data_IF_458430649795
#
_entry.id   IF_458430649795
#
_cell.length_a   1.000
_cell.length_b   1.000
_cell.length_c   1.000
_cell.angle_alpha   90.00
_cell.angle_beta   90.00
_cell.angle_gamma   90.00
#
_symmetry.space_group_name_H-M   'P 1'
#
loop_
_entity.id
_entity.type
_entity.pdbx_description
1 polymer ?
#
# COMPACT_ATOMS: atom_id res chain seq x y z
N UNK A 1 12.13 -10.82 -15.84
CA UNK A 1 11.97 -12.26 -14.56
C UNK A 1 10.78 -13.25 -14.85
N UNK A 2 9.76 -12.21 -15.23
CA UNK A 2 8.42 -12.92 -15.49
C UNK A 2 8.64 -13.87 -16.86
N UNK A 3 9.70 -13.49 -18.29
CA UNK A 3 9.48 -13.83 -19.09
C UNK A 3 10.68 -15.49 -18.96
N UNK A 4 11.47 -15.10 -18.10
CA UNK A 4 12.36 -16.67 -17.91
C UNK A 4 11.89 -17.64 -17.02
N UNK A 5 10.81 -16.98 -15.89
CA UNK A 5 10.38 -18.14 -15.31
C UNK A 5 9.19 -18.71 -15.71
N UNK A 6 8.19 -17.89 -17.21
CA UNK A 6 7.17 -18.51 -17.96
C UNK A 6 7.91 -19.78 -19.22
N UNK A 7 9.45 -19.38 -19.48
CA UNK A 7 9.97 -20.18 -20.39
C UNK A 7 10.72 -21.48 -19.49
N UNK A 8 11.16 -20.91 -18.51
CA UNK A 8 11.20 -22.89 -17.84
C UNK A 8 10.10 -23.35 -17.13
N UNK A 9 8.98 -22.94 -17.15
CA UNK A 9 7.58 -23.51 -17.13
C UNK A 9 7.12 -24.29 -18.37
N UNK A 10 7.05 -23.96 -19.31
CA UNK A 10 7.14 -24.30 -20.75
C UNK A 10 8.13 -25.85 -21.03
N UNK A 11 9.02 -25.55 -20.40
CA UNK A 11 10.60 -26.40 -20.51
C UNK A 11 9.67 -28.06 -19.91
N UNK A 12 9.47 -27.72 -18.77
CA UNK A 12 8.84 -28.19 -17.53
C UNK A 12 7.32 -28.89 -17.79
N UNK A 13 6.95 -28.38 -18.68
CA UNK A 13 5.34 -29.05 -18.33
C UNK A 13 4.13 -28.37 -19.15
N UNK A 14 4.70 -27.50 -20.35
CA UNK A 14 3.43 -27.77 -21.62
C UNK A 14 2.54 -26.36 -20.90
N UNK A 15 2.85 -25.28 -19.69
CA UNK A 15 2.52 -24.48 -19.24
C UNK A 15 2.39 -23.43 -20.58
N UNK A 16 1.38 -22.37 -20.70
CA UNK A 16 1.38 -21.31 -21.76
C UNK A 16 1.69 -20.25 -20.37
N UNK A 17 2.37 -19.39 -21.41
CA UNK A 17 2.14 -17.91 -20.52
C UNK A 17 0.90 -17.32 -20.28
N UNK A 18 -0.16 -17.42 -21.01
CA UNK A 18 -1.47 -16.86 -20.36
C UNK A 18 -2.01 -18.05 -18.82
N UNK A 19 -1.20 -19.27 -18.73
CA UNK A 19 -1.57 -20.11 -17.55
C UNK A 19 -0.86 -19.57 -15.83
N UNK A 20 -0.05 -18.54 -16.24
CA UNK A 20 0.35 -17.42 -15.39
C UNK A 20 0.16 -16.81 -14.95
N UNK A 21 -0.07 -15.89 -13.48
CA UNK A 21 0.36 -14.39 -12.97
C UNK A 21 0.17 -13.17 -14.38
N UNK A 22 0.28 -13.08 -14.69
CA UNK A 22 0.57 -11.52 -15.43
C UNK A 22 0.21 -10.13 -14.82
N UNK A 23 0.93 -9.23 -14.85
CA UNK A 23 0.65 -7.86 -15.08
C UNK A 23 0.18 -7.40 -16.55
N UNK A 24 -0.85 -6.66 -16.62
CA UNK A 24 -1.50 -6.08 -17.46
C UNK A 24 -1.52 -4.96 -17.39
N UNK A 25 -1.19 -4.19 -16.57
CA UNK A 25 -1.79 -2.25 -16.78
C UNK A 25 -0.97 -2.33 -14.92
N UNK A 26 0.14 -1.35 -15.34
CA UNK A 26 0.98 -0.66 -14.12
C UNK A 26 1.01 0.84 -14.40
N UNK A 27 1.26 1.37 -13.45
CA UNK A 27 1.05 2.76 -13.58
C UNK A 27 1.63 3.51 -12.11
N UNK A 28 2.26 4.44 -11.94
CA UNK A 28 2.98 4.71 -10.74
C UNK A 28 3.26 6.35 -11.00
N UNK A 29 2.92 7.34 -9.88
CA UNK A 29 3.17 8.77 -10.62
C UNK A 29 3.18 8.98 -8.97
N UNK A 30 4.24 9.52 -8.92
CA UNK A 30 4.74 10.07 -7.51
C UNK A 30 5.10 11.67 -7.76
N UNK A 31 4.55 12.58 -7.36
CA UNK A 31 4.43 14.34 -6.64
C UNK A 31 5.07 14.75 -5.64
N UNK A 32 6.42 15.28 -5.64
CA UNK A 32 6.62 16.03 -3.96
C UNK A 32 7.16 17.45 -4.37
N UNK A 33 6.60 18.21 -3.41
CA UNK A 33 7.66 19.54 -3.61
C UNK A 33 7.48 20.14 -2.07
N UNK A 34 8.35 21.19 -1.64
CA UNK A 34 9.09 21.41 -0.57
C UNK A 34 9.54 22.85 -0.88
N UNK A 35 9.97 23.46 0.21
CA UNK A 35 10.37 24.42 0.31
C UNK A 35 10.41 25.37 1.54
N UNK A 36 10.80 27.01 1.48
CA UNK A 36 10.63 27.46 3.03
C UNK A 36 9.11 28.18 2.81
N UNK A 37 8.46 28.70 3.96
CA UNK A 37 7.80 29.64 4.03
C UNK A 37 8.03 30.73 4.52
N UNK A 38 9.29 30.83 5.41
CA UNK A 38 9.96 31.71 5.99
C UNK A 38 11.30 31.15 5.83
N UNK A 39 12.17 31.81 5.34
CA UNK A 39 13.67 31.47 5.09
C UNK A 39 14.10 31.40 6.24
N UNK A 40 15.03 30.22 6.66
CA UNK A 40 16.02 29.97 7.46
C UNK A 40 15.04 29.76 9.10
N UNK A 41 13.58 29.56 8.93
CA UNK A 41 12.49 29.07 9.59
C UNK A 41 11.71 27.87 9.57
N UNK A 42 10.96 28.10 8.81
CA UNK A 42 9.51 26.84 8.60
C UNK A 42 9.82 26.87 7.20
N UNK A 43 9.92 25.57 6.56
CA UNK A 43 9.96 24.22 5.74
C UNK A 43 8.37 23.56 5.63
N UNK A 44 8.57 23.44 4.44
CA UNK A 44 7.72 22.26 4.45
C UNK A 44 7.86 21.23 3.06
N UNK A 45 7.32 20.66 3.26
CA UNK A 45 7.45 19.19 2.33
C UNK A 45 6.31 18.50 1.97
N UNK A 46 5.48 18.35 1.03
CA UNK A 46 4.29 17.53 0.46
C UNK A 46 4.68 16.97 -0.42
N UNK A 47 3.52 15.13 0.16
CA UNK A 47 3.91 14.76 -1.47
C UNK A 47 2.54 13.97 -1.85
N UNK A 48 2.33 13.42 -2.80
CA UNK A 48 1.45 12.68 -3.41
C UNK A 48 1.69 11.52 -4.40
N UNK A 49 1.25 10.09 -4.28
CA UNK A 49 1.56 9.09 -5.15
C UNK A 49 0.25 8.32 -5.35
N UNK A 50 -0.03 8.39 -6.09
CA UNK A 50 -0.97 7.59 -7.02
C UNK A 50 -0.30 6.07 -7.57
N UNK A 51 -1.10 5.39 -7.36
CA UNK A 51 -0.57 3.69 -7.82
C UNK A 51 -1.49 2.59 -8.57
N UNK A 52 -1.34 2.46 -9.86
CA UNK A 52 -2.31 1.04 -9.86
C UNK A 52 -1.51 -0.19 -10.87
N UNK A 53 -1.95 -1.01 -10.30
CA UNK A 53 -1.79 -2.46 -10.92
C UNK A 53 -2.71 -3.12 -11.29
N UNK A 54 -2.53 -3.45 -12.04
CA UNK A 54 -3.56 -4.51 -12.28
C UNK A 54 -3.02 -5.92 -13.16
N UNK A 55 -3.69 -7.07 -12.60
CA UNK A 55 -3.12 -8.36 -13.59
C UNK A 55 -3.92 -8.99 -13.02
N UNK A 56 -3.76 -10.27 -14.32
CA UNK A 56 -4.73 -11.23 -14.66
C UNK A 56 -4.23 -12.55 -13.92
N UNK A 57 -5.23 -13.18 -13.12
CA UNK A 57 -5.00 -14.64 -12.38
C UNK A 57 -5.44 -15.50 -13.16
N UNK A 58 -5.05 -16.36 -12.98
CA UNK A 58 -5.41 -17.69 -13.77
C UNK A 58 -6.68 -18.06 -13.11
N UNK A 59 -7.26 -18.81 -13.65
CA UNK A 59 -8.74 -19.65 -13.34
C UNK A 59 -9.74 -18.87 -12.85
N UNK A 60 -9.01 -17.15 -12.63
CA UNK A 60 -10.06 -16.09 -12.49
C UNK A 60 -10.77 -15.20 -13.40
N UNK A 61 -12.04 -15.35 -13.66
CA UNK A 61 -13.15 -15.01 -15.07
C UNK A 61 -12.21 -13.78 -15.26
N UNK A 62 -12.62 -12.91 -13.98
CA UNK A 62 -12.50 -11.63 -14.21
C UNK A 62 -11.21 -11.11 -14.46
N UNK A 63 -11.14 -10.37 -15.50
CA UNK A 63 -9.65 -9.64 -15.96
C UNK A 63 -10.08 -8.18 -16.75
N UNK A 64 -8.95 -7.12 -16.13
CA UNK A 64 -7.92 -7.06 -15.21
C UNK A 64 -8.31 -7.08 -14.09
N UNK A 65 -7.56 -7.62 -12.98
CA UNK A 65 -7.37 -7.92 -11.26
C UNK A 65 -7.28 -6.33 -10.64
N UNK A 66 -7.74 -5.45 -10.59
CA UNK A 66 -7.04 -4.17 -10.33
C UNK A 66 -6.72 -3.71 -8.95
N UNK A 67 -5.56 -3.39 -8.40
CA UNK A 67 -4.95 -2.72 -7.30
C UNK A 67 -4.92 -1.09 -6.95
N UNK A 68 -5.77 -0.37 -6.95
CA UNK A 68 -5.72 0.93 -6.55
C UNK A 68 -4.92 1.49 -4.90
N UNK A 69 -3.94 2.02 -5.02
CA UNK A 69 -2.77 2.88 -4.23
C UNK A 69 -3.05 4.27 -3.93
N UNK A 70 -3.39 5.23 -3.27
CA UNK A 70 -3.03 6.41 -3.23
C UNK A 70 -2.58 7.02 -1.63
N UNK A 71 -1.88 7.81 -2.08
CA UNK A 71 -0.64 8.39 -0.54
C UNK A 71 -0.69 9.72 -0.44
N UNK A 72 -1.03 10.60 0.58
CA UNK A 72 -0.58 11.60 0.84
C UNK A 72 0.86 11.97 1.99
N UNK A 73 1.55 12.72 1.91
CA UNK A 73 2.00 12.72 3.10
C UNK A 73 3.02 14.43 3.22
N UNK A 74 3.09 14.86 4.17
CA UNK A 74 3.29 16.27 4.80
C UNK A 74 3.95 16.44 5.93
N UNK A 75 5.31 16.91 5.77
CA UNK A 75 6.58 17.68 6.64
C UNK A 75 6.36 18.89 6.74
N UNK A 76 6.18 19.28 8.41
CA UNK A 76 7.07 20.78 8.34
C UNK A 76 8.15 20.86 9.24
N UNK A 77 8.70 21.83 9.57
CA UNK A 77 10.07 21.75 10.41
C UNK A 77 10.05 23.54 10.60
N UNK A 78 10.09 23.80 11.80
CA UNK A 78 10.32 24.87 12.34
C UNK A 78 11.32 24.95 13.13
N UNK A 79 12.08 25.68 12.75
CA UNK A 79 12.94 26.40 13.87
C UNK A 79 12.55 27.91 14.60
N UNK A 80 12.39 27.32 15.94
CA UNK A 80 11.56 28.61 16.93
C UNK A 80 12.29 29.59 17.08
N UNK A 81 13.61 28.83 17.75
CA UNK A 81 14.93 29.26 18.08
C UNK A 81 16.32 28.83 17.57
N UNK A 82 17.40 29.50 17.47
CA UNK A 82 18.82 28.77 17.38
C UNK A 82 18.67 27.14 17.66
N UNK A 83 18.38 27.25 19.28
CA UNK A 83 18.46 26.14 19.67
C UNK A 83 16.92 25.06 19.96
N UNK A 84 16.36 25.57 18.98
CA UNK A 84 14.70 24.94 19.41
C UNK A 84 13.95 24.49 18.23
N UNK A 85 13.78 23.24 17.53
CA UNK A 85 13.45 22.85 16.38
C UNK A 85 11.90 21.84 16.63
N UNK A 86 11.11 22.09 15.70
CA UNK A 86 10.08 21.34 15.89
C UNK A 86 9.52 20.95 14.47
N UNK A 87 9.35 19.30 14.76
CA UNK A 87 8.96 18.69 13.36
C UNK A 87 7.62 17.96 13.69
N UNK A 88 6.87 18.23 12.56
CA UNK A 88 5.37 17.69 12.61
C UNK A 88 5.45 16.88 10.85
N UNK A 89 4.83 15.92 10.92
CA UNK A 89 4.70 15.13 9.73
C UNK A 89 3.42 14.22 10.22
N UNK A 90 2.94 14.02 8.92
CA UNK A 90 1.52 13.37 8.71
C UNK A 90 1.86 13.13 7.56
N UNK A 91 1.28 11.33 7.24
CA UNK A 91 0.67 10.55 6.06
C UNK A 91 -0.46 10.13 5.97
N UNK A 92 -1.38 10.03 5.17
CA UNK A 92 -2.53 9.08 5.23
C UNK A 92 -2.65 8.27 3.71
N UNK A 93 -2.96 7.16 3.66
CA UNK A 93 -2.74 6.05 2.59
C UNK A 93 -4.29 5.13 2.06
N UNK A 94 -4.48 4.97 1.19
CA UNK A 94 -5.55 4.43 1.01
C UNK A 94 -5.42 3.57 0.02
N UNK A 95 -5.96 2.04 0.18
CA UNK A 95 -6.18 0.83 -0.52
C UNK A 95 -7.72 0.19 -1.58
N UNK A 96 -8.02 0.54 -2.33
CA UNK A 96 -9.04 -0.36 -3.22
C UNK A 96 -8.68 -1.52 -4.25
N UNK A 97 -9.09 -2.54 -3.70
CA UNK A 97 -9.03 -3.59 -4.33
C UNK A 97 -10.58 -3.96 -4.52
N UNK A 98 -11.18 -4.35 -5.80
CA UNK A 98 -12.51 -5.20 -5.57
C UNK A 98 -12.50 -6.37 -5.65
N UNK A 99 -11.70 -6.72 -5.90
CA UNK A 99 -11.62 -8.27 -5.99
C UNK A 99 -10.57 -8.82 -5.54
N UNK A 100 -10.57 -9.07 -4.16
CA UNK A 100 -9.18 -9.48 -3.45
C UNK A 100 -9.55 -10.91 -3.27
N UNK A 101 -8.92 -11.78 -3.30
CA UNK A 101 -8.64 -13.27 -3.48
C UNK A 101 -8.06 -13.70 -1.99
N UNK A 102 -8.92 -14.23 -1.42
CA UNK A 102 -9.13 -14.86 -0.39
C UNK A 102 -8.32 -15.69 0.53
N UNK A 103 -6.91 -15.98 -0.37
CA UNK A 103 -5.99 -17.40 0.19
C UNK A 103 -5.27 -16.86 1.40
N UNK A 104 -5.23 -15.55 2.10
CA UNK A 104 -4.60 -15.72 3.87
C UNK A 104 -5.56 -15.22 5.12
N UNK A 105 -7.02 -14.70 4.32
CA UNK A 105 -7.95 -15.21 5.39
C UNK A 105 -8.42 -16.34 6.54
N UNK A 106 -8.14 -17.24 5.21
CA UNK A 106 -8.55 -18.72 5.96
C UNK A 106 -7.44 -19.49 5.88
N UNK A 107 -6.35 -19.11 6.40
CA UNK A 107 -4.98 -19.59 6.54
C UNK A 107 -4.75 -20.92 4.88
N UNK A 108 -5.21 -20.41 4.34
CA UNK A 108 -5.05 -21.42 2.66
C UNK A 108 -4.08 -20.44 2.11
N UNK A 109 -2.66 -21.11 1.71
CA UNK A 109 -1.49 -20.08 0.68
C UNK A 109 -2.35 -20.32 -0.96
N UNK A 110 -2.89 -21.38 -1.04
CA UNK A 110 -2.95 -21.89 -2.13
C UNK A 110 -4.34 -21.22 -2.78
N UNK A 111 -5.57 -20.84 -2.76
CA UNK A 111 -6.70 -20.85 -2.17
C UNK A 111 -6.67 -19.92 -3.41
N UNK A 112 -7.71 -19.72 -4.74
CA UNK A 112 -7.98 -19.27 -5.66
C UNK A 112 -9.90 -18.91 -5.94
N UNK A 113 -10.08 -17.91 -5.85
CA UNK A 113 -11.49 -17.82 -5.70
C UNK A 113 -11.65 -17.98 -7.22
N UNK A 114 -12.91 -19.00 -7.50
CA UNK A 114 -12.77 -19.34 -8.98
C UNK A 114 -13.85 -18.23 -9.65
N UNK A 115 -14.94 -16.91 -8.99
CA UNK A 115 -15.78 -16.44 -9.30
C UNK A 115 -16.00 -14.97 -8.47
N UNK A 116 -16.24 -14.00 -9.24
CA UNK A 116 -16.00 -12.49 -8.64
C UNK A 116 -17.01 -12.86 -7.24
N UNK A 117 -18.29 -12.99 -7.20
CA UNK A 117 -18.83 -13.10 -5.66
C UNK A 117 -18.19 -13.97 -4.69
N UNK A 118 -17.13 -14.74 -5.12
CA UNK A 118 -16.45 -15.77 -3.98
C UNK A 118 -15.30 -14.45 -3.15
N UNK A 119 -14.91 -13.55 -4.46
CA UNK A 119 -14.11 -12.33 -3.78
C UNK A 119 -14.39 -11.24 -2.64
N UNK A 120 -13.54 -10.30 -2.19
CA UNK A 120 -13.34 -9.36 -1.74
C UNK A 120 -13.57 -7.79 -1.88
N UNK A 121 -14.59 -7.67 -1.70
CA UNK A 121 -13.95 -5.75 -1.70
C UNK A 121 -13.15 -5.62 -0.91
N UNK A 122 -11.86 -4.95 -0.85
CA UNK A 122 -11.25 -4.24 0.18
C UNK A 122 -10.66 -3.45 -0.20
N UNK A 123 -11.17 -2.32 0.92
CA UNK A 123 -10.99 -1.14 1.43
C UNK A 123 -10.05 -0.84 2.79
N UNK A 124 -9.05 0.25 2.14
CA UNK A 124 -8.33 -0.12 3.74
C UNK A 124 -8.09 1.66 3.53
N UNK A 125 -7.49 2.21 4.37
CA UNK A 125 -7.39 3.71 4.99
C UNK A 125 -6.57 3.53 6.11
N UNK A 126 -5.47 4.39 6.45
CA UNK A 126 -4.40 3.91 7.21
C UNK A 126 -3.54 5.36 7.07
N UNK A 127 -3.42 5.77 8.52
CA UNK A 127 -2.83 7.31 8.68
C UNK A 127 -1.84 7.51 9.84
N UNK A 128 -0.75 7.82 9.87
CA UNK A 128 0.04 8.09 10.78
C UNK A 128 0.49 9.95 10.77
N UNK A 129 0.24 9.94 12.05
CA UNK A 129 1.47 10.91 12.37
C UNK A 129 2.13 11.30 13.80
N UNK A 130 3.16 12.43 13.25
CA UNK A 130 4.60 12.24 14.45
C UNK A 130 4.70 13.85 14.28
N UNK A 131 4.98 13.88 16.04
CA UNK A 131 5.52 15.46 16.19
C UNK A 131 6.93 15.40 16.70
N UNK A 132 7.58 16.22 17.05
CA UNK A 132 8.73 15.98 17.38
C UNK A 132 9.76 17.66 17.62
N UNK A 133 10.14 17.36 19.00
CA UNK A 133 10.72 18.74 19.26
C UNK A 133 12.38 18.32 19.86
N UNK A 134 13.52 18.86 19.15
CA UNK A 134 14.65 19.26 19.09
C UNK A 134 14.83 20.65 20.04
N UNK A 135 15.94 20.15 21.61
CA UNK A 135 16.13 21.56 21.84
C UNK A 135 17.95 21.33 22.50
N UNK A 136 18.53 21.87 21.99
CA UNK A 136 19.85 22.35 22.25
C UNK A 136 19.84 23.08 23.70
N UNK A 137 20.39 22.78 25.07
CA UNK A 137 19.95 23.16 26.40
C UNK A 137 21.31 23.87 26.30
N UNK A 138 22.64 23.10 25.80
CA UNK A 138 24.14 23.87 26.22
C UNK A 138 25.13 22.90 25.25
N UNK A 139 26.23 23.00 25.62
CA UNK A 139 26.97 22.11 24.70
C UNK A 139 27.17 20.96 24.87
N UNK A 140 26.77 20.43 26.01
CA UNK A 140 26.72 18.67 26.63
C UNK A 140 25.64 18.08 26.61
N UNK A 141 24.75 18.99 26.48
CA UNK A 141 23.29 18.98 26.28
C UNK A 141 22.33 18.86 25.42
N UNK A 142 21.53 17.55 24.99
CA UNK A 142 20.31 17.67 24.24
C UNK A 142 19.04 17.43 24.75
N UNK A 143 17.95 17.78 24.19
CA UNK A 143 16.96 16.99 24.51
C UNK A 143 16.16 16.63 23.33
N UNK A 144 15.12 15.64 23.34
CA UNK A 144 14.69 15.24 22.31
C UNK A 144 13.10 14.64 22.69
N UNK A 145 11.98 15.56 22.30
CA UNK A 145 10.52 14.21 22.53
C UNK A 145 9.85 14.63 21.60
N UNK A 146 9.95 13.31 21.23
CA UNK A 146 8.61 12.49 20.21
C UNK A 146 7.59 12.64 21.10
N UNK A 147 6.01 12.78 19.77
CA UNK A 147 4.84 11.63 20.18
C UNK A 147 4.45 11.83 18.50
N UNK A 148 3.75 10.47 18.50
CA UNK A 148 2.80 9.43 17.75
C UNK A 148 2.09 9.25 17.56
N UNK A 149 1.28 9.06 16.71
CA UNK A 149 -0.20 8.21 16.56
C UNK A 149 -0.42 7.45 15.07
N UNK A 150 -0.61 6.10 15.16
CA UNK A 150 -1.15 5.65 13.39
C UNK A 150 -2.21 5.30 13.68
N UNK A 151 -3.02 4.84 13.10
CA UNK A 151 -4.66 4.24 12.34
C UNK A 151 -4.72 3.71 11.66
N UNK A 152 -6.00 3.11 11.37
CA UNK A 152 -5.95 1.90 10.06
C UNK A 152 -7.68 1.54 10.09
N UNK A 153 -8.20 1.66 9.06
CA UNK A 153 -9.14 0.52 9.13
C UNK A 153 -9.44 -0.09 7.81
N UNK A 154 -10.24 -1.11 7.85
CA UNK A 154 -9.63 -2.26 6.93
C UNK A 154 -11.10 -3.14 6.81
N UNK A 155 -11.74 -2.39 6.62
CA UNK A 155 -12.90 -3.57 5.88
C UNK A 155 -13.09 -4.33 4.60
N UNK A 156 -13.40 -5.40 4.28
CA UNK A 156 -13.37 -6.31 3.99
C UNK A 156 -14.43 -7.04 3.18
N UNK A 157 -15.55 -6.64 2.44
CA UNK A 157 -16.68 -6.49 2.21
C UNK A 157 -17.24 -7.80 0.98
N UNK A 158 -18.18 -8.62 1.02
CA UNK A 158 -18.19 -9.64 0.46
C UNK A 158 -18.58 -9.43 -1.02
N UNK A 159 -18.47 -10.19 -2.22
CA UNK A 159 -18.80 -9.37 -3.64
C UNK A 159 -20.09 -10.26 -3.59
N UNK A 160 -20.37 -11.14 -2.99
CA UNK A 160 -21.30 -12.15 -2.71
C UNK A 160 -22.30 -12.33 -1.75
N UNK A 161 -23.62 -12.42 -2.27
CA UNK A 161 -24.69 -12.32 -0.98
C UNK A 161 -25.12 -13.52 -0.50
N UNK A 162 -24.73 -15.01 -1.17
CA UNK A 162 -25.07 -15.81 -1.09
C UNK A 162 -23.82 -16.78 -0.16
N UNK A 163 -23.86 -18.09 0.37
CA UNK A 163 -23.00 -18.78 1.30
C UNK A 163 -21.97 -19.15 0.89
N UNK A 164 -20.33 -18.92 1.05
CA UNK A 164 -19.37 -19.41 0.36
C UNK A 164 -19.17 -21.02 0.39
N UNK A 165 -19.29 -21.62 -0.67
CA UNK A 165 -18.39 -22.76 -0.76
C UNK A 165 -17.27 -22.63 -0.90
N UNK A 166 -16.16 -23.89 -0.33
CA UNK A 166 -14.59 -23.79 -0.51
C UNK A 166 -15.09 -25.18 -0.94
N UNK A 167 -14.06 -25.72 -1.97
CA UNK A 167 -13.53 -26.97 -2.47
C UNK A 167 -12.61 -27.17 -1.42
N UNK A 168 -12.71 -28.03 -0.50
CA UNK A 168 -11.21 -28.86 -0.07
C UNK A 168 -10.94 -29.87 -0.27
N UNK A 169 -11.75 -30.63 -1.97
CA UNK A 169 -10.84 -31.54 -2.12
C UNK A 169 -10.00 -31.94 -2.84
N UNK A 170 -9.24 -33.06 -2.58
CA UNK A 170 -8.24 -33.69 -2.92
C UNK A 170 -6.85 -33.06 -3.69
N UNK A 171 -6.35 -32.59 -2.46
CA UNK A 171 -4.42 -32.24 -2.29
C UNK A 171 -3.84 -33.98 -2.86
#
# INVERSE_FOLDING_TARGET
AHDQTARGLRASGGLEPSDLNRLTEYHDVNIGAGGFVIKDRLWWYGSFRDQYVAARIPNFPVAPHPTKLTNYGGKGTYTATQNNKLIAYAQAGRKHQPMRQDSFLLGNTTGINLTEESTWEQLYWGWVWKGEWNSVINDQTFFEARAGQFGYDWPNLPNGVGPRFEDTGNN
#
